data_IF_211895306306
#
_entry.id   IF_211895306306
#
_cell.length_a   1.000
_cell.length_b   1.000
_cell.length_c   1.000
_cell.angle_alpha   90.00
_cell.angle_beta   90.00
_cell.angle_gamma   90.00
#
_symmetry.space_group_name_H-M   'P 1'
#
loop_
_entity.id
_entity.type
_entity.pdbx_description
1 polymer ?
#
# COMPACT_ATOMS: atom_id res chain seq x y z
N UNK A 1 -3.72 -8.22 -3.09
CA UNK A 1 -3.92 -9.26 -2.76
C UNK A 1 -5.09 -9.64 -2.40
N UNK A 2 -5.64 -10.57 -2.06
CA UNK A 2 -6.69 -11.02 -1.10
C UNK A 2 -6.54 -12.24 -0.91
N UNK A 3 -6.62 -11.98 0.63
CA UNK A 3 -7.11 -13.76 1.63
C UNK A 3 -7.80 -14.69 1.64
N UNK A 4 -8.32 -15.45 0.79
CA UNK A 4 -9.76 -16.57 1.16
C UNK A 4 -9.67 -16.84 2.59
N UNK A 5 -8.51 -16.16 3.48
CA UNK A 5 -8.82 -17.53 4.66
C UNK A 5 -8.60 -16.32 5.81
N UNK A 6 -8.22 -15.19 5.38
CA UNK A 6 -8.31 -14.13 6.88
C UNK A 6 -8.64 -12.93 6.45
N UNK A 7 -9.59 -12.43 7.19
CA UNK A 7 -10.18 -10.92 7.02
C UNK A 7 -8.87 -9.46 6.97
N UNK A 8 -7.78 -9.71 6.28
CA UNK A 8 -6.99 -8.94 5.87
C UNK A 8 -6.81 -8.82 3.46
N UNK A 9 -6.45 -7.49 3.63
CA UNK A 9 -6.39 -7.42 2.36
C UNK A 9 -5.31 -6.74 2.37
N UNK A 10 -4.03 -6.44 1.32
CA UNK A 10 -2.79 -6.04 0.76
C UNK A 10 -3.69 -5.52 0.05
N UNK A 11 -3.72 -3.53 -0.05
CA UNK A 11 -3.87 -2.49 -0.83
C UNK A 11 -3.00 -2.09 -1.57
N UNK A 12 -2.88 -1.46 -3.04
CA UNK A 12 -1.84 -0.22 -3.40
C UNK A 12 -2.70 0.71 -3.76
N UNK A 13 -2.44 2.06 -2.89
CA UNK A 13 -3.41 3.44 -2.98
C UNK A 13 -2.47 4.39 -3.73
N UNK A 14 -2.88 4.91 -4.73
CA UNK A 14 -2.13 5.86 -5.48
C UNK A 14 -3.09 7.20 -4.87
N UNK A 15 -2.83 8.05 -3.81
CA UNK A 15 -3.86 8.76 -3.45
C UNK A 15 -3.28 10.53 -4.13
N UNK A 16 -4.57 11.16 -5.18
CA UNK A 16 -5.03 12.48 -5.84
C UNK A 16 -4.31 13.34 -5.05
N UNK A 17 -4.14 13.51 -4.03
CA UNK A 17 -3.64 14.51 -2.89
C UNK A 17 -3.15 14.07 -1.56
N UNK A 18 -2.44 15.00 -0.74
CA UNK A 18 -1.41 14.77 0.12
C UNK A 18 -2.19 15.17 1.92
N UNK A 19 -3.12 15.22 1.34
CA UNK A 19 -3.94 15.60 3.00
C UNK A 19 -3.61 14.93 4.35
N UNK A 20 -3.50 15.28 5.31
CA UNK A 20 -2.83 14.76 6.52
C UNK A 20 -3.91 13.57 6.67
N UNK A 21 -3.07 11.86 6.86
CA UNK A 21 -3.58 11.03 6.77
C UNK A 21 -4.60 10.30 5.93
N UNK A 22 -4.74 11.35 4.80
CA UNK A 22 -5.88 10.70 3.76
C UNK A 22 -6.10 9.57 3.55
N UNK A 23 -5.06 8.79 3.49
CA UNK A 23 -5.04 7.10 3.01
C UNK A 23 -6.19 6.60 4.65
N UNK A 24 -5.13 6.63 5.93
CA UNK A 24 -5.86 6.19 7.09
C UNK A 24 -7.40 6.58 6.81
N UNK A 25 -7.92 7.93 7.31
CA UNK A 25 -9.10 7.99 7.31
C UNK A 25 -10.08 7.66 6.40
N UNK A 26 -9.71 7.62 5.15
CA UNK A 26 -10.51 7.17 3.91
C UNK A 26 -10.61 5.25 4.08
N UNK A 27 -9.89 4.96 4.39
CA UNK A 27 -10.23 3.33 4.46
C UNK A 27 -10.70 3.09 5.89
N UNK A 28 -10.26 3.44 6.87
CA UNK A 28 -11.14 3.25 8.18
C UNK A 28 -12.56 4.02 8.27
N UNK A 29 -13.15 5.19 7.12
CA UNK A 29 -14.27 5.52 6.96
C UNK A 29 -15.30 4.48 6.03
N UNK A 30 -14.70 3.21 5.65
CA UNK A 30 -15.40 2.67 5.12
C UNK A 30 -15.11 1.45 5.50
N UNK A 31 -15.17 1.39 6.76
CA UNK A 31 -14.63 0.11 7.76
C UNK A 31 -13.85 -0.89 7.42
N UNK A 32 -12.68 -0.30 7.21
CA UNK A 32 -11.51 -1.36 6.36
C UNK A 32 -10.24 -0.33 6.94
N UNK A 33 -10.40 0.08 8.54
CA UNK A 33 -9.38 0.64 8.88
C UNK A 33 -7.79 -0.28 8.51
N UNK A 34 -6.44 0.58 8.57
CA UNK A 34 -5.19 0.19 8.42
C UNK A 34 -5.35 -0.77 9.27
N UNK A 35 -4.25 -1.95 8.95
CA UNK A 35 -3.91 -2.92 10.59
C UNK A 35 -2.19 -2.02 11.27
N UNK A 36 -2.88 -1.58 12.48
CA UNK A 36 -1.70 -1.58 13.48
C UNK A 36 -2.33 0.17 13.92
N UNK A 37 -3.12 0.67 12.81
CA UNK A 37 -3.58 1.81 13.36
C UNK A 37 -4.77 2.22 14.74
N UNK A 38 -3.77 2.74 15.49
CA UNK A 38 -4.79 2.92 16.58
C UNK A 38 -5.49 4.30 16.92
N UNK A 39 -5.21 5.01 15.77
CA UNK A 39 -6.08 6.21 15.81
C UNK A 39 -7.20 5.99 15.74
N UNK A 40 -7.16 5.43 13.99
CA UNK A 40 -8.31 5.06 13.12
C UNK A 40 -9.22 3.86 13.38
N UNK A 41 -8.90 3.11 14.69
CA UNK A 41 -9.78 2.17 15.50
C UNK A 41 -9.61 0.69 14.19
N UNK A 42 -8.50 0.18 14.07
CA UNK A 42 -7.85 -0.75 14.00
C UNK A 42 -8.48 -1.68 15.21
N UNK A 43 -9.00 -3.02 14.77
CA UNK A 43 -9.42 -3.61 15.56
C UNK A 43 -8.33 -4.31 16.23
N UNK A 44 -8.19 -4.40 17.72
CA UNK A 44 -7.20 -5.14 18.38
C UNK A 44 -7.35 -6.55 18.30
N UNK A 45 -8.73 -7.23 18.34
CA UNK A 45 -8.70 -8.52 17.94
C UNK A 45 -8.43 -8.96 16.78
N UNK A 46 -8.11 -7.95 15.50
CA UNK A 46 -8.19 -8.58 14.44
C UNK A 46 -6.58 -8.40 14.18
N UNK A 47 -5.95 -9.75 14.24
CA UNK A 47 -4.70 -10.50 12.99
C UNK A 47 -3.10 -9.79 13.05
N UNK A 48 -2.71 -10.17 14.59
CA UNK A 48 -1.28 -11.13 14.26
C UNK A 48 0.00 -9.80 13.78
N UNK A 49 -0.72 -8.41 13.94
CA UNK A 49 -0.09 -7.02 13.73
C UNK A 49 0.60 -6.85 15.12
N UNK A 50 2.31 -7.12 14.42
CA UNK A 50 3.17 -6.51 15.32
C UNK A 50 2.78 -5.16 16.18
N UNK A 51 2.87 -5.29 17.66
CA UNK A 51 2.43 -3.60 18.09
C UNK A 51 3.45 -2.70 17.87
N UNK A 52 2.92 -1.65 17.75
CA UNK A 52 3.99 -0.17 17.45
C UNK A 52 3.87 0.25 16.04
N UNK A 53 3.39 -0.70 15.39
CA UNK A 53 3.93 -0.90 13.57
C UNK A 53 2.66 -0.19 13.08
N UNK A 54 2.50 0.64 12.52
CA UNK A 54 1.25 0.81 11.23
C UNK A 54 1.71 0.18 9.64
N UNK A 55 0.92 -0.66 9.33
CA UNK A 55 0.88 -1.48 8.04
C UNK A 55 0.42 -0.42 6.83
N UNK A 56 1.26 0.87 6.43
CA UNK A 56 1.31 1.78 6.06
C UNK A 56 2.52 2.35 5.18
N UNK A 57 3.07 1.45 3.50
CA UNK A 57 4.35 1.93 3.23
C UNK A 57 4.12 2.81 2.11
N UNK A 58 5.09 3.77 1.63
CA UNK A 58 4.83 4.29 0.36
C UNK A 58 6.39 3.83 -0.25
N UNK A 59 5.35 2.96 -1.03
CA UNK A 59 6.47 1.89 -1.79
C UNK A 59 7.03 2.49 -3.29
N UNK A 60 6.38 3.20 -3.62
CA UNK A 60 7.18 4.24 -5.47
C UNK A 60 6.75 5.17 -5.10
N UNK A 61 7.52 6.21 -5.17
CA UNK A 61 7.62 7.66 -6.12
C UNK A 61 7.77 7.71 -7.54
N UNK A 62 7.55 8.68 -7.67
CA UNK A 62 7.29 9.14 -9.27
C UNK A 62 6.99 10.39 -9.09
N UNK A 63 8.16 11.06 -10.03
CA UNK A 63 7.98 12.72 -9.48
C UNK A 63 8.80 13.15 -10.96
N UNK A 64 8.43 14.49 -11.70
CA UNK A 64 9.38 14.78 -12.49
C UNK A 64 11.09 15.66 -11.70
N UNK A 65 12.19 15.09 -12.66
CA UNK A 65 13.16 15.84 -12.13
C UNK A 65 12.82 17.72 -12.03
N UNK A 66 13.85 17.85 -10.92
CA UNK A 66 14.24 19.50 -10.72
C UNK A 66 14.73 19.86 -12.05
N UNK A 67 15.53 19.35 -13.14
CA UNK A 67 16.69 20.09 -13.97
C UNK A 67 15.57 19.91 -14.98
N UNK A 68 14.83 18.97 -15.49
CA UNK A 68 13.68 18.56 -16.31
C UNK A 68 12.63 18.14 -16.56
N UNK A 69 11.36 18.97 -16.55
CA UNK A 69 9.78 18.15 -16.08
C UNK A 69 9.48 17.64 -17.16
N UNK A 70 10.35 17.06 -18.53
CA UNK A 70 9.84 16.31 -19.10
C UNK A 70 10.74 14.63 -19.21
N UNK A 71 11.53 14.50 -17.79
CA UNK A 71 11.98 13.36 -17.31
C UNK A 71 11.46 12.83 -16.32
N UNK A 72 11.09 11.81 -15.84
CA UNK A 72 10.51 11.38 -14.32
C UNK A 72 11.42 10.72 -13.75
N UNK A 73 11.71 10.86 -12.31
CA UNK A 73 12.02 10.00 -11.46
C UNK A 73 11.33 9.03 -10.70
N UNK A 74 11.85 7.56 -11.03
CA UNK A 74 10.89 6.38 -10.56
C UNK A 74 11.61 6.29 -9.67
N UNK A 75 11.61 5.39 -8.39
CA UNK A 75 12.07 5.14 -6.87
C UNK A 75 10.80 4.15 -6.86
N UNK A 76 11.42 2.93 -6.31
CA UNK A 76 11.01 1.97 -5.10
C UNK A 76 11.37 1.95 -3.73
N UNK A 77 10.74 2.16 -3.00
CA UNK A 77 11.50 1.67 -1.32
C UNK A 77 11.23 -0.47 -1.62
N UNK A 78 12.21 -0.80 -0.25
CA UNK A 78 11.95 -2.22 -0.01
C UNK A 78 10.78 -2.29 0.81
N UNK A 79 10.85 -3.30 0.67
CA UNK A 79 9.23 -3.82 1.44
C UNK A 79 9.84 -3.88 2.89
N UNK A 80 9.25 -3.39 3.83
CA UNK A 80 10.28 -3.70 5.77
C UNK A 80 9.86 -4.84 5.62
N UNK A 81 11.06 -5.77 6.42
CA UNK A 81 10.92 -7.02 7.13
C UNK A 81 9.69 -7.52 7.57
N UNK A 82 9.13 -6.60 8.60
CA UNK A 82 8.19 -6.67 9.40
C UNK A 82 6.92 -7.16 8.78
N UNK A 83 6.45 -6.45 7.07
CA UNK A 83 5.66 -6.47 6.61
C UNK A 83 5.95 -8.44 5.96
N UNK A 84 7.09 -8.73 4.92
CA UNK A 84 7.29 -10.24 5.36
C UNK A 84 7.03 -11.50 6.16
N UNK A 85 7.44 -10.93 7.59
CA UNK A 85 6.78 -11.66 8.49
C UNK A 85 5.23 -12.10 8.59
N UNK A 86 4.69 -10.61 8.60
CA UNK A 86 3.22 -10.87 8.74
C UNK A 86 2.67 -11.59 7.59
N UNK A 87 3.01 -11.03 6.08
CA UNK A 87 2.53 -11.79 4.78
C UNK A 87 2.89 -13.51 5.20
N UNK A 88 4.20 -13.80 5.01
CA UNK A 88 4.67 -15.52 5.90
C UNK A 88 3.53 -15.96 6.88
N UNK A 89 3.36 -14.86 7.64
CA UNK A 89 2.33 -16.00 8.59
C UNK A 89 0.88 -15.83 8.74
N UNK A 90 0.06 -14.85 8.07
CA UNK A 90 -1.29 -15.24 6.80
C UNK A 90 -0.98 -15.72 5.65
N UNK A 91 -0.52 -16.22 5.26
CA UNK A 91 -0.18 -17.38 4.28
C UNK A 91 -0.74 -16.59 3.05
N UNK A 92 -0.28 -15.08 2.93
CA UNK A 92 -0.32 -14.21 1.31
C UNK A 92 1.09 -14.61 0.57
N UNK A 93 0.00 -14.14 -0.84
CA UNK A 93 1.00 -14.16 -1.88
C UNK A 93 2.14 -12.95 -1.60
N UNK A 94 3.49 -13.57 -1.85
CA UNK A 94 4.60 -12.46 -1.52
C UNK A 94 4.49 -11.10 -2.88
N UNK A 95 4.90 -10.33 -1.94
CA UNK A 95 4.76 -8.72 -2.60
C UNK A 95 5.42 -8.60 -3.84
N UNK A 96 6.49 -9.25 -4.01
CA UNK A 96 7.79 -9.40 -4.70
C UNK A 96 6.96 -10.45 -6.30
N UNK A 97 6.68 -10.97 -6.28
CA UNK A 97 5.32 -11.55 -7.02
C UNK A 97 4.33 -10.99 -7.30
N UNK A 98 3.97 -10.59 -7.09
CA UNK A 98 2.89 -9.55 -7.21
C UNK A 98 3.60 -8.15 -8.09
N UNK A 99 4.80 -7.85 -7.84
CA UNK A 99 5.36 -6.37 -8.24
C UNK A 99 5.46 -6.58 -9.99
N UNK A 100 6.28 -7.49 -10.43
CA UNK A 100 5.85 -8.39 -12.07
C UNK A 100 4.65 -7.65 -12.67
N UNK A 101 3.45 -8.67 -12.14
CA UNK A 101 2.43 -8.39 -12.71
C UNK A 101 1.68 -7.04 -12.83
N UNK A 102 1.96 -6.43 -11.44
CA UNK A 102 0.94 -5.26 -10.52
C UNK A 102 1.63 -4.06 -11.34
N UNK A 103 2.82 -4.19 -11.70
CA UNK A 103 2.99 -2.60 -11.74
C UNK A 103 2.85 -2.65 -13.22
N UNK A 104 2.90 -3.62 -13.91
CA UNK A 104 2.53 -3.87 -15.29
C UNK A 104 1.23 -3.20 -15.48
N UNK A 105 0.11 -4.12 -14.99
CA UNK A 105 -1.26 -3.45 -14.89
C UNK A 105 -1.40 -2.08 -14.57
N UNK A 106 -0.72 -1.80 -13.28
CA UNK A 106 -0.99 0.09 -13.13
C UNK A 106 -0.27 1.00 -14.50
N UNK A 107 0.64 0.41 -14.79
CA UNK A 107 1.00 1.25 -15.95
C UNK A 107 0.14 1.36 -17.53
N UNK A 108 -1.11 0.50 -17.19
CA UNK A 108 -2.33 0.49 -18.37
C UNK A 108 -3.10 1.28 -17.88
N UNK A 109 -3.76 1.39 -16.28
CA UNK A 109 -5.03 2.39 -16.39
C UNK A 109 -4.54 4.01 -16.08
N UNK A 110 -2.94 4.35 -16.30
CA UNK A 110 -2.69 5.88 -16.39
C UNK A 110 -2.67 5.99 -17.92
N UNK A 111 -2.74 5.98 -18.59
CA UNK A 111 -2.92 5.49 -20.23
C UNK A 111 -4.36 5.61 -20.65
N UNK A 112 -5.22 5.61 -19.96
CA UNK A 112 -6.54 5.33 -20.32
C UNK A 112 -7.31 6.79 -19.43
N UNK A 113 -6.45 8.05 -19.15
CA UNK A 113 -7.22 8.66 -18.43
C UNK A 113 -5.99 10.14 -18.65
N UNK A 114 -5.70 9.63 -20.07
CA UNK A 114 -5.34 11.49 -20.78
C UNK A 114 -6.03 11.63 -22.24
N UNK A 115 -6.98 12.70 -21.49
CA UNK A 115 -7.57 13.06 -23.00
C UNK A 115 -7.08 14.59 -22.77
#
# INVERSE_FOLDING_TARGET
AYSRTHDVSMVLASPLTGRTHQIRVHLSSHDLPILGDFKYKAPKETMNAKPGYLYLHAFRLIVPKLSDKQEMIDVMAPIPSYYEEMISRIGMDQPEKISGSFIAEFRKHKKKNTV
#
